data_IF_336283916534
#
_entry.id   IF_336283916534
#
_cell.length_a   1.000
_cell.length_b   1.000
_cell.length_c   1.000
_cell.angle_alpha   90.00
_cell.angle_beta   90.00
_cell.angle_gamma   90.00
#
_symmetry.space_group_name_H-M   'P 1'
#
loop_
_entity.id
_entity.type
_entity.pdbx_description
1 polymer ?
#
# COMPACT_ATOMS: atom_id res chain seq x y z
N UNK A 1 22.50 -10.64 -13.38
CA UNK A 1 23.32 -9.92 -12.34
C UNK A 1 22.64 -8.73 -11.37
N UNK A 2 22.26 -9.00 -10.36
CA UNK A 2 21.48 -7.89 -9.19
C UNK A 2 22.33 -6.52 -9.33
N UNK A 3 23.24 -6.47 -9.56
CA UNK A 3 24.19 -5.27 -9.28
C UNK A 3 23.52 -3.89 -9.95
N UNK A 4 22.54 -3.86 -10.72
CA UNK A 4 22.04 -2.68 -11.25
C UNK A 4 20.97 -2.44 -10.08
N UNK A 5 19.53 -3.56 -9.83
CA UNK A 5 18.94 -3.28 -9.12
C UNK A 5 19.06 -2.79 -7.62
N UNK A 6 20.44 -3.47 -7.23
CA UNK A 6 21.12 -3.40 -5.57
C UNK A 6 21.67 -1.78 -5.68
N UNK A 7 22.34 -1.34 -6.82
CA UNK A 7 22.45 0.05 -6.98
C UNK A 7 21.71 1.01 -6.58
N UNK A 8 20.51 0.72 -7.36
CA UNK A 8 19.28 1.56 -7.70
C UNK A 8 18.47 1.52 -6.06
N UNK A 9 18.51 -0.11 -5.68
CA UNK A 9 17.82 0.09 -4.15
C UNK A 9 18.82 0.74 -2.99
N UNK A 10 20.18 1.05 -3.43
CA UNK A 10 21.06 1.71 -2.62
C UNK A 10 20.93 3.09 -2.58
N UNK A 11 20.64 4.04 -3.82
CA UNK A 11 20.25 4.66 -4.43
C UNK A 11 18.73 5.33 -3.40
N UNK A 12 17.81 4.56 -4.14
CA UNK A 12 16.68 5.07 -2.92
C UNK A 12 16.92 4.92 -1.64
N UNK A 13 17.46 4.55 -0.91
CA UNK A 13 18.35 4.30 0.35
C UNK A 13 18.98 5.41 0.74
N UNK A 14 19.71 5.87 -0.29
CA UNK A 14 21.02 6.91 0.21
C UNK A 14 20.16 8.96 -0.21
N UNK A 15 18.57 8.29 -0.75
CA UNK A 15 17.91 9.55 -1.14
C UNK A 15 17.21 9.94 0.19
N UNK A 16 17.01 8.64 0.77
CA UNK A 16 16.41 8.89 2.11
C UNK A 16 17.17 9.31 3.27
N UNK A 17 17.63 11.01 3.35
CA UNK A 17 18.80 11.59 4.22
C UNK A 17 18.42 11.29 5.37
N UNK A 18 17.07 10.31 6.41
CA UNK A 18 16.81 10.21 7.67
C UNK A 18 15.70 11.49 8.30
N UNK A 19 15.67 12.42 7.76
CA UNK A 19 14.92 13.35 8.01
C UNK A 19 13.58 13.88 7.49
N UNK A 20 12.76 13.96 8.78
CA UNK A 20 11.49 14.48 8.62
C UNK A 20 11.88 15.88 8.10
N UNK A 21 10.96 16.47 6.85
CA UNK A 21 11.44 17.76 5.96
C UNK A 21 10.48 18.67 6.90
N UNK A 22 10.75 19.66 7.18
CA UNK A 22 10.46 21.22 8.18
C UNK A 22 9.52 21.34 7.84
N UNK A 23 9.27 21.24 6.27
CA UNK A 23 8.13 21.86 5.43
C UNK A 23 7.60 21.03 4.32
N UNK A 24 6.39 20.39 4.40
CA UNK A 24 5.58 19.59 3.36
C UNK A 24 5.41 20.46 2.22
N UNK A 25 5.28 20.59 0.58
CA UNK A 25 4.79 20.61 0.06
C UNK A 25 2.88 20.25 -0.04
N UNK A 26 2.20 20.90 0.38
CA UNK A 26 0.88 20.90 0.66
C UNK A 26 0.31 21.16 -0.87
N UNK A 27 -0.04 19.85 -1.10
CA UNK A 27 -0.72 19.41 -2.75
C UNK A 27 -1.92 19.74 -2.28
N UNK A 28 -2.13 21.36 -2.54
CA UNK A 28 -3.39 21.89 -3.14
C UNK A 28 -4.05 21.82 -4.36
N UNK A 29 -5.66 21.35 -4.70
CA UNK A 29 -6.04 20.54 -6.05
C UNK A 29 -5.23 20.09 -6.91
N UNK A 30 -4.12 19.30 -6.59
CA UNK A 30 -3.33 18.90 -7.66
C UNK A 30 -4.02 18.63 -8.88
N UNK A 31 -3.75 18.55 -10.08
CA UNK A 31 -4.35 17.97 -11.31
C UNK A 31 -3.85 16.06 -11.04
N UNK A 32 -4.63 15.82 -10.85
CA UNK A 32 -4.24 14.36 -10.15
C UNK A 32 -4.34 13.67 -12.10
N UNK A 33 -3.72 12.37 -12.30
CA UNK A 33 -3.66 11.60 -13.00
C UNK A 33 -5.49 11.37 -13.97
N UNK A 34 -5.67 11.64 -14.69
CA UNK A 34 -7.32 11.60 -15.33
C UNK A 34 -8.00 10.19 -14.99
N UNK A 35 -8.53 9.97 -14.06
CA UNK A 35 -9.40 9.03 -14.50
C UNK A 35 -11.13 8.84 -15.36
N UNK A 36 -10.72 8.39 -16.12
CA UNK A 36 -11.68 7.86 -17.35
C UNK A 36 -13.07 8.06 -16.57
N UNK A 37 -12.99 7.39 -15.33
CA UNK A 37 -14.25 7.18 -14.78
C UNK A 37 -14.71 8.28 -13.53
N UNK A 38 -15.12 9.43 -13.79
CA UNK A 38 -15.72 10.07 -12.28
C UNK A 38 -16.38 9.46 -11.32
N UNK A 39 -16.11 8.99 -10.82
CA UNK A 39 -17.16 8.20 -9.63
C UNK A 39 -16.50 9.08 -8.24
N UNK A 40 -17.41 10.02 -7.90
CA UNK A 40 -17.64 10.63 -6.85
C UNK A 40 -17.80 9.97 -5.43
N UNK A 41 -18.71 8.76 -5.30
CA UNK A 41 -18.08 8.15 -4.31
C UNK A 41 -18.02 6.01 -4.94
N UNK A 42 -17.28 5.74 -4.00
CA UNK A 42 -17.93 3.97 -4.65
C UNK A 42 -18.79 3.41 -4.30
N UNK A 43 -19.58 3.93 -3.29
CA UNK A 43 -20.77 4.06 -2.83
C UNK A 43 -21.61 3.97 -3.99
N UNK A 44 -21.43 4.47 -4.65
CA UNK A 44 -22.71 4.71 -6.04
C UNK A 44 -22.12 3.42 -7.17
N UNK A 45 -21.29 2.68 -7.18
CA UNK A 45 -21.20 1.81 -7.75
C UNK A 45 -21.94 0.61 -7.47
N UNK A 46 -22.53 0.57 -6.63
CA UNK A 46 -23.42 -1.22 -5.86
C UNK A 46 -23.75 -0.56 -4.73
N UNK A 47 -24.48 -0.32 -4.31
CA UNK A 47 -25.25 0.41 -2.78
C UNK A 47 -25.72 -1.10 -1.95
N UNK A 48 -25.73 -2.30 -2.53
CA UNK A 48 -25.93 -3.54 -2.22
C UNK A 48 -24.45 -4.52 -1.51
N UNK A 49 -23.55 -4.34 -2.22
CA UNK A 49 -22.49 -4.67 -2.49
C UNK A 49 -21.06 -4.15 -2.25
N UNK A 50 -20.86 -3.39 -1.81
CA UNK A 50 -19.83 -2.70 -0.88
C UNK A 50 -20.35 -3.13 0.57
N UNK A 51 -19.28 -4.20 0.39
CA UNK A 51 -18.46 -4.32 1.88
C UNK A 51 -19.23 -4.15 2.88
N UNK A 52 -20.83 -4.87 3.08
CA UNK A 52 -21.71 -4.42 4.70
C UNK A 52 -22.57 -5.82 4.00
N UNK A 53 -22.16 -6.82 4.65
CA UNK A 53 -22.71 -7.65 5.89
C UNK A 53 -22.39 -6.76 7.10
N UNK A 54 -23.11 -6.64 7.43
CA UNK A 54 -22.78 -5.84 9.11
C UNK A 54 -21.33 -6.32 9.60
N UNK A 55 -20.99 -5.03 10.06
CA UNK A 55 -19.45 -5.77 10.85
C UNK A 55 -19.30 -6.48 12.13
N UNK A 56 -20.92 -6.70 12.62
CA UNK A 56 -21.52 -7.09 13.52
C UNK A 56 -20.89 -9.01 13.81
N UNK A 57 -20.24 -9.33 12.98
CA UNK A 57 -19.95 -10.78 12.67
C UNK A 57 -18.61 -10.92 12.43
N UNK A 58 -18.06 -12.44 13.21
CA UNK A 58 -16.73 -12.83 13.25
C UNK A 58 -16.60 -13.35 11.68
N UNK A 59 -17.60 -14.21 10.68
CA UNK A 59 -17.25 -14.42 9.89
C UNK A 59 -17.62 -13.49 8.43
N UNK A 60 -18.16 -12.11 8.65
CA UNK A 60 -17.97 -11.47 7.38
C UNK A 60 -17.10 -10.85 7.14
N UNK A 61 -15.94 -11.08 7.92
CA UNK A 61 -14.89 -9.98 7.60
C UNK A 61 -13.74 -10.72 6.77
N UNK A 62 -13.99 -12.55 6.52
CA UNK A 62 -13.38 -13.07 5.89
C UNK A 62 -14.06 -13.76 4.43
N UNK A 63 -15.29 -12.93 4.51
CA UNK A 63 -16.02 -13.69 3.29
C UNK A 63 -15.45 -12.60 2.32
N UNK A 64 -14.74 -12.94 1.20
CA UNK A 64 -13.79 -12.36 0.14
C UNK A 64 -15.01 -11.93 -0.94
N UNK A 65 -15.50 -10.66 -1.03
CA UNK A 65 -15.93 -10.11 -2.59
C UNK A 65 -15.17 -9.88 -2.74
N UNK A 66 -14.59 -10.13 -4.20
CA UNK A 66 -13.38 -9.36 -4.45
C UNK A 66 -13.87 -7.37 -4.49
N UNK A 67 -12.87 -6.47 -4.01
CA UNK A 67 -13.65 -5.17 -4.49
C UNK A 67 -13.17 -4.81 -5.66
N UNK A 68 -14.33 -3.82 -5.96
CA UNK A 68 -14.12 -3.28 -7.23
C UNK A 68 -13.23 -1.99 -6.94
N UNK A 69 -11.78 -2.28 -7.38
CA UNK A 69 -10.72 -2.11 -7.25
C UNK A 69 -10.66 -1.01 -8.63
N UNK A 70 -10.47 0.17 -8.32
CA UNK A 70 -10.32 1.05 -9.47
C UNK A 70 -9.47 1.05 -10.95
N UNK A 71 -8.17 0.28 -10.73
CA UNK A 71 -7.70 -0.08 -12.38
C UNK A 71 -8.40 -1.16 -12.99
N UNK A 72 -9.41 -1.51 -12.34
CA UNK A 72 -10.51 -2.67 -13.14
C UNK A 72 -11.28 -1.21 -14.23
N UNK A 73 -11.40 0.08 -13.91
CA UNK A 73 -12.11 0.76 -14.15
C UNK A 73 -11.42 2.00 -15.19
N UNK A 74 -10.39 2.33 -14.16
CA UNK A 74 -9.34 3.68 -14.31
C UNK A 74 -8.41 3.35 -15.47
N UNK A 75 -8.23 3.94 -16.69
CA UNK A 75 -7.48 3.89 -17.94
C UNK A 75 -6.17 4.94 -17.11
N UNK A 76 -5.00 3.73 -16.70
CA UNK A 76 -3.62 3.97 -16.23
C UNK A 76 -2.48 4.93 -17.88
N UNK A 77 -3.16 4.48 -18.84
CA UNK A 77 -2.52 4.59 -19.53
C UNK A 77 -1.85 6.50 -20.24
N UNK A 78 -2.28 7.26 -19.80
CA UNK A 78 -2.07 8.57 -19.72
C UNK A 78 -1.29 9.39 -18.60
N UNK A 79 -0.87 8.08 -17.45
CA UNK A 79 -0.10 8.47 -16.11
C UNK A 79 1.06 8.53 -16.77
N UNK A 80 1.70 9.53 -15.98
CA UNK A 80 3.36 9.89 -16.02
C UNK A 80 4.04 8.32 -15.57
N UNK A 81 3.75 7.74 -14.77
CA UNK A 81 4.16 6.80 -14.23
C UNK A 81 3.11 5.72 -13.47
N UNK A 82 3.63 4.22 -13.19
CA UNK A 82 2.63 3.75 -12.49
C UNK A 82 3.02 2.81 -11.04
N UNK A 83 3.01 3.22 -9.70
CA UNK A 83 4.11 3.04 -8.92
C UNK A 83 2.87 2.21 -8.20
N UNK A 84 3.35 0.82 -7.72
CA UNK A 84 2.77 0.27 -6.97
C UNK A 84 3.71 0.00 -5.64
N UNK A 85 2.94 0.04 -3.88
CA UNK A 85 3.37 0.43 -2.92
C UNK A 85 3.10 -0.63 -1.69
N UNK A 86 3.65 -1.94 -1.51
CA UNK A 86 3.61 -2.43 -0.33
C UNK A 86 4.46 -1.86 0.94
N UNK A 87 3.72 -1.23 1.80
CA UNK A 87 4.40 -1.19 2.78
C UNK A 87 4.11 -2.10 4.22
N UNK A 88 3.97 -3.50 4.07
CA UNK A 88 3.54 -4.47 5.20
C UNK A 88 4.42 -5.90 3.85
N UNK A 89 5.34 -5.89 3.85
CA UNK A 89 5.23 -7.09 2.77
C UNK A 89 5.92 -8.19 3.47
N UNK A 90 5.29 -9.03 3.58
CA UNK A 90 5.68 -10.25 4.96
C UNK A 90 6.09 -11.19 3.53
N UNK A 91 5.82 -11.65 3.09
CA UNK A 91 6.24 -12.77 1.84
C UNK A 91 5.73 -12.35 0.17
N UNK A 92 6.68 -12.92 -0.28
CA UNK A 92 6.18 -12.27 -1.92
C UNK A 92 5.52 -13.52 -2.63
N UNK A 93 5.28 -14.69 -2.26
CA UNK A 93 4.84 -15.81 -3.05
C UNK A 93 3.43 -16.44 -1.66
N UNK A 94 3.42 -15.59 -0.36
CA UNK A 94 2.11 -15.92 0.55
C UNK A 94 0.87 -15.66 -0.13
N UNK A 95 -0.32 -16.48 0.36
CA UNK A 95 -1.61 -15.82 0.33
C UNK A 95 -2.32 -14.58 0.13
N UNK A 96 -1.49 -13.98 1.33
CA UNK A 96 -1.59 -12.02 1.33
C UNK A 96 -0.51 -11.40 0.77
N UNK A 97 0.58 -11.99 0.39
CA UNK A 97 1.68 -11.78 -0.46
C UNK A 97 1.72 -10.66 -1.99
N UNK A 98 2.33 -10.27 -2.54
CA UNK A 98 2.61 -9.60 -3.78
C UNK A 98 1.87 -10.44 -4.90
N UNK A 99 2.62 -11.90 -4.93
CA UNK A 99 1.74 -13.24 -5.94
C UNK A 99 0.41 -12.89 -6.04
N UNK A 100 -0.43 -13.09 -4.73
CA UNK A 100 -1.58 -12.68 -4.56
C UNK A 100 -2.63 -11.92 -4.56
N UNK A 101 -1.80 -10.41 -4.49
CA UNK A 101 -2.31 -8.96 -5.14
C UNK A 101 -1.88 -9.01 -7.10
N UNK A 102 -1.25 -10.08 -7.45
CA UNK A 102 -1.66 -10.02 -8.92
C UNK A 102 -2.43 -10.94 -9.75
N UNK A 103 -2.77 -11.44 -8.37
CA UNK A 103 -4.00 -12.18 -9.12
C UNK A 103 -5.20 -11.35 -8.76
N UNK A 104 -5.62 -11.09 -7.43
CA UNK A 104 -6.27 -10.17 -7.56
C UNK A 104 -6.69 -8.35 -8.11
N UNK A 105 -5.61 -8.53 -8.45
CA UNK A 105 -5.55 -6.84 -9.37
C UNK A 105 -5.06 -7.04 -10.02
N UNK A 106 -4.90 -7.30 -11.37
CA UNK A 106 -4.91 -7.87 -12.20
C UNK A 106 -4.03 -6.39 -13.06
N UNK A 107 -4.21 -5.16 -12.89
CA UNK A 107 -3.71 -3.94 -13.28
C UNK A 107 -2.26 -3.57 -13.02
N UNK A 108 -2.33 -4.82 -12.12
CA UNK A 108 -0.69 -4.38 -10.99
C UNK A 108 0.15 -5.02 -12.34
N UNK A 109 -0.12 -5.71 -13.06
CA UNK A 109 0.71 -6.28 -14.55
C UNK A 109 1.18 -5.05 -15.23
N UNK A 110 0.90 -4.17 -15.05
CA UNK A 110 0.94 -2.79 -16.48
C UNK A 110 1.52 -1.85 -14.93
N UNK A 111 2.28 -2.17 -14.12
CA UNK A 111 2.79 -1.18 -13.28
C UNK A 111 4.27 -1.15 -13.87
N UNK A 112 4.98 0.32 -13.71
CA UNK A 112 6.37 0.64 -13.93
C UNK A 112 7.33 0.13 -12.47
N UNK A 113 7.28 0.35 -11.63
CA UNK A 113 7.85 0.78 -10.44
C UNK A 113 7.28 -0.11 -8.71
N UNK A 114 7.75 -0.88 -8.38
CA UNK A 114 7.34 -1.59 -7.53
C UNK A 114 8.02 -1.98 -6.09
N UNK A 115 7.51 -1.32 -5.21
CA UNK A 115 8.01 -1.22 -3.73
C UNK A 115 7.39 -1.90 -2.57
N UNK A 116 8.52 -2.34 -1.93
CA UNK A 116 7.97 -3.60 -0.98
C UNK A 116 8.72 -3.28 0.24
N UNK A 117 8.09 -3.04 1.59
CA UNK A 117 8.92 -2.96 2.86
C UNK A 117 8.26 -4.22 3.87
N UNK A 118 9.83 -4.56 4.55
CA UNK A 118 9.49 -5.41 5.33
C UNK A 118 10.17 -4.75 6.59
N UNK A 119 10.31 -4.70 7.92
CA UNK A 119 11.33 -4.66 8.85
C UNK A 119 11.84 -5.20 9.55
N UNK A 120 11.40 -6.36 9.33
CA UNK A 120 11.96 -7.66 10.00
C UNK A 120 12.99 -8.57 9.11
N UNK A 121 14.06 -8.51 9.59
CA UNK A 121 14.97 -9.00 8.74
C UNK A 121 15.15 -10.38 8.24
N UNK A 122 14.99 -10.55 6.84
CA UNK A 122 14.83 -12.48 6.93
C UNK A 122 13.28 -12.68 6.59
N UNK A 123 12.07 -12.06 6.49
CA UNK A 123 10.72 -12.47 6.83
C UNK A 123 10.56 -12.10 5.05
N UNK A 124 10.50 -10.87 4.09
CA UNK A 124 10.90 -10.78 3.12
C UNK A 124 11.33 -11.53 2.56
N UNK A 125 10.94 -12.85 1.43
CA UNK A 125 11.98 -14.04 0.52
C UNK A 125 11.58 -13.35 -0.56
N UNK A 126 12.70 -12.39 -1.33
CA UNK A 126 12.59 -12.36 -3.14
C UNK A 126 13.19 -13.74 -3.60
N UNK A 127 12.36 -14.53 -4.67
CA UNK A 127 12.76 -15.41 -5.37
C UNK A 127 14.13 -14.75 -6.16
N UNK A 128 15.06 -15.86 -5.92
CA UNK A 128 16.07 -15.39 -7.29
C UNK A 128 15.76 -15.08 -8.69
N UNK A 129 16.35 -14.02 -9.33
CA UNK A 129 15.57 -13.28 -10.58
C UNK A 129 15.34 -14.42 -11.23
N UNK A 130 15.75 -15.36 -11.67
CA UNK A 130 14.97 -16.37 -13.25
C UNK A 130 13.98 -16.78 -12.20
N UNK A 131 13.74 -17.36 -11.26
CA UNK A 131 12.60 -17.79 -10.41
C UNK A 131 11.55 -16.53 -10.41
N UNK A 132 11.93 -15.70 -10.16
CA UNK A 132 10.69 -14.23 -9.39
C UNK A 132 10.02 -14.06 -11.46
N UNK A 133 11.30 -13.45 -12.10
CA UNK A 133 10.81 -13.65 -13.93
C UNK A 133 9.58 -15.04 -14.40
N UNK A 134 10.30 -16.38 -13.97
CA UNK A 134 8.96 -17.24 -14.16
C UNK A 134 8.03 -17.20 -13.42
N UNK A 135 7.86 -16.79 -12.19
CA UNK A 135 6.65 -16.64 -11.35
C UNK A 135 5.66 -15.57 -11.78
N UNK A 136 6.54 -14.54 -12.43
CA UNK A 136 5.62 -13.31 -13.14
C UNK A 136 5.19 -13.61 -14.36
N UNK A 137 5.66 -14.24 -15.29
CA UNK A 137 4.81 -14.68 -16.50
C UNK A 137 4.00 -15.78 -16.28
N UNK A 138 3.96 -16.57 -15.16
CA UNK A 138 3.18 -18.09 -14.86
C UNK A 138 1.48 -16.73 -14.36
N UNK A 139 1.66 -15.67 -13.37
CA UNK A 139 0.72 -14.86 -13.44
C UNK A 139 0.17 -13.68 -14.72
N UNK A 140 0.24 -14.49 -16.06
CA UNK A 140 0.05 -13.56 -17.15
C UNK A 140 0.95 -12.26 -17.64
N UNK A 141 1.98 -11.97 -17.23
CA UNK A 141 3.18 -10.39 -17.11
C UNK A 141 3.80 -11.71 -18.40
N UNK A 142 4.03 -10.35 -19.31
CA UNK A 142 4.67 -10.60 -20.67
C UNK A 142 6.12 -10.74 -20.51
N UNK A 143 6.87 -11.93 -21.06
CA UNK A 143 8.21 -12.20 -20.55
C UNK A 143 9.27 -11.04 -20.88
N UNK A 144 9.58 -10.28 -21.42
CA UNK A 144 10.00 -9.02 -21.39
C UNK A 144 9.90 -7.91 -20.43
N UNK A 145 8.36 -7.81 -20.28
CA UNK A 145 8.52 -6.47 -18.64
C UNK A 145 8.88 -7.58 -17.34
N UNK A 146 8.35 -8.69 -17.67
CA UNK A 146 8.75 -9.87 -16.31
C UNK A 146 10.42 -9.27 -15.64
N UNK A 147 11.42 -9.65 -16.80
CA UNK A 147 12.68 -9.54 -16.78
C UNK A 147 12.53 -8.05 -16.67
N UNK A 148 12.19 -7.47 -16.75
CA UNK A 148 12.22 -5.66 -16.38
C UNK A 148 12.13 -5.77 -15.16
N UNK A 149 10.73 -6.13 -14.24
CA UNK A 149 10.14 -5.68 -13.25
C UNK A 149 11.48 -6.56 -12.46
N UNK A 150 11.60 -7.63 -12.72
CA UNK A 150 12.52 -8.07 -11.60
C UNK A 150 13.80 -7.59 -11.08
N UNK A 151 14.48 -6.35 -12.21
CA UNK A 151 15.59 -5.45 -12.07
C UNK A 151 14.75 -4.10 -11.40
N UNK A 152 13.39 -3.83 -11.75
CA UNK A 152 12.42 -2.66 -11.16
C UNK A 152 11.61 -2.91 -9.90
N UNK A 153 12.40 -4.41 -9.26
CA UNK A 153 11.55 -4.23 -7.69
C UNK A 153 12.48 -4.16 -7.05
N UNK A 154 12.11 -2.87 -5.83
CA UNK A 154 12.48 -2.61 -4.86
C UNK A 154 12.39 -3.31 -3.74
N UNK A 155 13.21 -3.76 -2.55
CA UNK A 155 13.09 -4.09 -1.57
C UNK A 155 13.52 -3.38 -0.68
N UNK A 156 12.77 -2.82 0.68
CA UNK A 156 13.63 -2.14 1.62
C UNK A 156 13.11 -2.66 2.47
N UNK A 157 14.32 -2.89 3.85
CA UNK A 157 14.34 -3.14 5.31
C UNK A 157 14.08 -2.29 6.19
N UNK A 158 13.11 -1.45 5.96
CA UNK A 158 12.17 -0.46 6.95
C UNK A 158 11.01 -0.64 7.91
N UNK A 159 10.94 0.07 8.58
CA UNK A 159 9.61 0.73 9.13
C UNK A 159 8.89 1.47 8.52
N UNK A 160 8.26 1.44 8.24
CA UNK A 160 6.83 2.34 7.37
C UNK A 160 6.00 2.65 8.81
N UNK A 161 6.43 4.21 8.90
CA UNK A 161 5.37 4.61 10.03
C UNK A 161 5.18 6.34 9.56
N UNK A 162 4.17 7.07 10.37
CA UNK A 162 4.11 8.49 10.30
C UNK A 162 4.94 9.43 10.45
N UNK A 163 6.15 9.08 10.68
CA UNK A 163 7.63 9.72 10.78
C UNK A 163 8.62 9.19 10.65
N UNK A 164 9.57 9.95 10.26
CA UNK A 164 11.13 9.22 9.68
C UNK A 164 11.55 9.04 10.95
N UNK A 165 12.13 8.12 11.54
CA UNK A 165 13.36 8.09 12.53
C UNK A 165 14.41 7.25 12.24
N UNK A 166 15.38 7.61 11.34
CA UNK A 166 16.37 7.40 11.23
C UNK A 166 17.65 5.97 12.77
N UNK A 167 17.39 6.91 13.41
CA UNK A 167 18.17 5.66 14.71
C UNK A 167 17.37 5.38 14.93
N UNK A 168 16.25 4.39 14.85
CA UNK A 168 15.40 2.98 15.25
C UNK A 168 16.19 1.58 14.49
N UNK A 169 16.05 0.67 15.19
CA UNK A 169 16.74 -0.32 14.17
C UNK A 169 15.60 -1.21 14.25
N UNK A 170 14.92 -1.84 13.53
CA UNK A 170 15.32 -0.87 11.43
C UNK A 170 14.61 0.36 11.48
N UNK A 171 15.28 1.25 10.60
CA UNK A 171 14.78 2.45 10.59
C UNK A 171 13.82 2.47 10.44
N UNK A 172 12.86 3.59 11.05
CA UNK A 172 11.50 4.33 10.34
C UNK A 172 11.64 4.90 9.28
N UNK A 173 10.61 5.16 8.29
CA UNK A 173 10.46 5.72 7.28
C UNK A 173 9.33 6.77 7.39
N UNK A 174 8.77 7.48 7.16
CA UNK A 174 7.87 8.25 7.22
C UNK A 174 7.11 7.96 5.79
N UNK A 175 5.97 7.80 6.15
CA UNK A 175 5.32 7.42 4.66
C UNK A 175 5.09 8.49 3.70
N UNK A 176 4.59 9.72 4.19
CA UNK A 176 4.47 11.07 3.26
C UNK A 176 5.74 11.47 2.96
N UNK A 177 7.07 11.07 3.85
CA UNK A 177 8.53 11.50 3.42
C UNK A 177 8.72 10.69 1.99
N UNK A 178 8.61 9.35 2.17
CA UNK A 178 9.08 8.33 1.06
C UNK A 178 7.95 8.80 -0.12
N UNK A 179 6.74 8.98 0.43
CA UNK A 179 5.62 9.20 -1.31
C UNK A 179 6.56 10.29 -1.99
N UNK A 180 6.92 11.65 -1.12
CA UNK A 180 7.01 12.95 -1.45
C UNK A 180 8.80 13.16 -1.88
N UNK A 181 9.79 12.69 -1.16
CA UNK A 181 10.95 13.42 -1.21
C UNK A 181 12.06 11.89 -1.88
N UNK A 182 11.30 10.60 -1.01
CA UNK A 182 12.26 10.09 -1.49
C UNK A 182 11.80 9.02 -3.19
N UNK A 183 10.70 9.01 -3.31
CA UNK A 183 10.04 9.02 -4.72
C UNK A 183 9.96 9.97 -5.85
N UNK A 184 9.71 10.99 -4.88
CA UNK A 184 9.73 11.90 -6.18
C UNK A 184 7.97 12.16 -6.93
N UNK A 185 6.98 11.59 -6.13
CA UNK A 185 5.81 10.95 -6.88
C UNK A 185 5.38 12.86 -6.94
N UNK A 186 4.36 12.35 -8.11
CA UNK A 186 3.40 14.13 -8.54
C UNK A 186 2.15 13.28 -8.80
N UNK A 187 1.56 14.09 -9.17
CA UNK A 187 -0.42 13.92 -9.18
C UNK A 187 -0.34 12.98 -10.75
N UNK A 188 0.32 13.78 -10.95
CA UNK A 188 0.64 13.02 -12.74
C UNK A 188 0.93 11.63 -12.65
N UNK A 189 1.34 10.87 -11.59
CA UNK A 189 1.67 9.23 -11.58
C UNK A 189 0.43 8.78 -10.97
N UNK A 190 0.45 7.67 -11.19
CA UNK A 190 -0.82 6.46 -10.77
C UNK A 190 -0.27 5.71 -9.81
N UNK A 191 -1.03 5.85 -8.30
CA UNK A 191 -0.35 5.13 -7.43
C UNK A 191 -1.12 4.83 -6.51
N UNK A 192 -1.12 3.18 -6.59
CA UNK A 192 -1.60 1.89 -5.45
C UNK A 192 -1.32 1.87 -4.41
N UNK A 193 -1.02 1.62 -3.38
CA UNK A 193 -1.23 1.25 -1.94
C UNK A 193 -1.67 0.00 -1.00
N UNK A 194 -0.66 -0.56 -0.79
CA UNK A 194 -1.33 -2.07 -0.25
C UNK A 194 -0.29 -1.80 1.52
N UNK A 195 -1.09 -1.58 2.64
CA UNK A 195 -0.80 -1.18 3.83
C UNK A 195 -1.51 -2.14 5.06
N UNK A 196 -0.49 -3.06 5.37
CA UNK A 196 -0.37 -3.74 6.78
C UNK A 196 0.47 -4.01 7.52
N UNK A 197 1.05 -3.05 8.40
CA UNK A 197 1.46 -2.03 8.82
C UNK A 197 1.44 -2.41 10.45
N UNK A 198 0.62 -3.53 10.71
CA UNK A 198 0.57 -4.16 12.31
C UNK A 198 0.08 -3.28 13.42
N UNK A 199 -0.61 -2.39 13.28
CA UNK A 199 -0.93 -1.26 14.34
C UNK A 199 -0.85 0.21 13.99
N UNK A 200 0.03 0.53 12.81
CA UNK A 200 0.70 2.29 12.47
C UNK A 200 0.03 2.72 11.33
N UNK A 201 -1.36 2.53 11.24
CA UNK A 201 -2.49 2.54 9.88
C UNK A 201 -2.75 4.08 10.05
N UNK A 202 -3.46 3.82 11.81
CA UNK A 202 -4.51 4.98 12.12
C UNK A 202 -3.40 6.52 11.87
N UNK A 203 -1.80 6.21 12.61
CA UNK A 203 -0.84 7.25 12.99
C UNK A 203 -0.78 7.61 11.27
N UNK A 204 -0.14 6.92 10.00
CA UNK A 204 -0.12 7.10 8.72
C UNK A 204 -1.15 7.73 8.13
N UNK A 205 -2.55 7.29 7.96
CA UNK A 205 -3.29 7.39 7.44
C UNK A 205 -3.91 9.66 8.02
N UNK A 206 -3.63 9.37 9.43
CA UNK A 206 -4.01 10.53 10.26
C UNK A 206 -3.11 11.87 9.69
N UNK A 207 -1.50 11.52 9.17
CA UNK A 207 -0.73 11.75 9.05
C UNK A 207 -0.68 12.37 7.41
N UNK A 208 -0.72 11.68 6.32
CA UNK A 208 -1.43 11.17 4.87
C UNK A 208 -2.31 12.69 4.97
N UNK A 209 -3.49 12.50 5.85
CA UNK A 209 -4.71 13.55 5.86
C UNK A 209 -4.40 14.73 6.19
N UNK A 210 -3.59 15.26 7.12
CA UNK A 210 -3.10 16.20 7.78
C UNK A 210 -2.35 16.67 7.10
N UNK A 211 -1.21 16.27 6.36
CA UNK A 211 -0.19 17.33 5.43
C UNK A 211 -0.48 16.83 4.14
N UNK A 212 -1.52 16.38 3.56
CA UNK A 212 -2.09 16.74 2.44
C UNK A 212 -1.26 15.47 1.19
N UNK A 213 -0.38 14.62 1.80
CA UNK A 213 0.03 14.07 0.70
C UNK A 213 -0.75 12.18 0.25
N UNK A 214 -2.02 12.15 1.15
CA UNK A 214 -2.90 11.40 0.76
C UNK A 214 -3.32 11.72 -0.93
N UNK A 215 -3.04 13.38 -1.60
CA UNK A 215 -3.40 13.28 -2.78
C UNK A 215 -2.36 13.20 -3.64
N UNK A 216 -1.14 12.40 -3.41
CA UNK A 216 -0.12 11.22 -4.27
C UNK A 216 -0.79 10.10 -4.17
N UNK A 217 -1.93 9.64 -3.80
CA UNK A 217 -2.50 8.32 -3.49
C UNK A 217 -3.90 8.21 -4.51
N UNK A 218 -3.65 6.98 -5.36
CA UNK A 218 -5.10 6.73 -5.88
C UNK A 218 -5.97 5.91 -4.95
N UNK A 219 -5.50 4.47 -5.04
CA UNK A 219 -6.26 3.80 -4.30
C UNK A 219 -5.12 2.79 -3.02
N UNK A 220 -5.92 2.66 -2.16
CA UNK A 220 -4.88 1.85 -0.79
C UNK A 220 -6.26 1.07 -0.58
N UNK A 221 -5.44 -0.66 -0.80
CA UNK A 221 -5.83 -1.24 -0.29
C UNK A 221 -5.30 -1.58 1.44
N UNK A 222 -5.72 -1.75 2.41
CA UNK A 222 -5.62 -1.40 3.90
C UNK A 222 -6.03 -2.11 4.68
N UNK A 223 -5.12 -3.12 5.68
CA UNK A 223 -5.84 -4.06 6.92
C UNK A 223 -5.60 -3.34 7.57
N UNK A 224 -7.09 -3.24 8.84
CA UNK A 224 -6.82 -2.38 9.63
C UNK A 224 -6.83 -2.80 11.05
N UNK A 225 -5.63 -2.61 11.97
CA UNK A 225 -5.86 -3.14 13.51
C UNK A 225 -6.76 -2.43 14.32
N UNK A 226 -7.91 -2.86 14.76
CA UNK A 226 -8.96 -2.44 15.95
C UNK A 226 -9.27 -3.66 16.85
N UNK A 227 -9.72 -3.19 18.41
CA UNK A 227 -10.05 -3.81 19.29
C UNK A 227 -11.04 -5.25 18.98
N UNK A 228 -11.27 -6.09 17.98
CA UNK A 228 -12.41 -6.61 17.38
C UNK A 228 -12.21 -7.98 18.44
N UNK A 229 -13.15 -8.30 19.08
CA UNK A 229 -13.40 -9.24 20.10
C UNK A 229 -13.12 -10.46 19.65
N UNK A 230 -13.37 -11.25 18.40
CA UNK A 230 -12.74 -12.35 17.64
C UNK A 230 -11.38 -12.24 17.44
N UNK A 231 -10.92 -11.15 16.94
CA UNK A 231 -9.35 -11.17 16.30
C UNK A 231 -8.41 -11.03 17.87
N UNK A 232 -8.91 -10.92 18.96
CA UNK A 232 -8.12 -10.58 20.08
C UNK A 232 -7.91 -12.24 20.01
N UNK A 233 -8.88 -12.68 20.55
CA UNK A 233 -9.13 -14.06 20.71
C UNK A 233 -8.09 -15.20 19.96
N UNK A 234 -8.39 -15.05 18.56
CA UNK A 234 -7.92 -16.01 17.26
C UNK A 234 -6.71 -15.84 17.00
N UNK A 235 -6.06 -14.64 16.83
CA UNK A 235 -4.88 -14.15 16.33
C UNK A 235 -3.93 -13.94 17.59
N UNK A 236 -4.44 -13.37 18.78
CA UNK A 236 -3.69 -12.93 19.82
C UNK A 236 -3.20 -11.40 19.58
N UNK A 237 -3.89 -10.92 18.90
CA UNK A 237 -4.49 -9.52 19.03
C UNK A 237 -3.95 -9.15 20.06
N UNK A 238 -3.58 -7.40 20.11
CA UNK A 238 -3.63 -7.20 21.41
C UNK A 238 -2.84 -7.54 23.12
N UNK A 239 -1.51 -8.31 22.40
CA UNK A 239 -0.61 -8.70 23.41
C UNK A 239 0.44 -7.39 23.79
N UNK A 240 0.51 -6.85 22.73
CA UNK A 240 1.71 -6.00 22.83
C UNK A 240 0.53 -4.50 22.86
N UNK A 241 1.38 -3.20 23.57
CA UNK A 241 0.73 -1.73 23.90
C UNK A 241 0.83 -1.27 22.20
N UNK A 242 1.17 -1.99 20.98
CA UNK A 242 1.63 -1.48 19.88
C UNK A 242 0.36 -1.84 19.52
N UNK A 243 -0.37 -3.05 19.50
CA UNK A 243 -1.77 -3.06 19.17
C UNK A 243 -2.91 -2.58 19.31
N UNK A 244 -3.51 -1.43 19.23
CA UNK A 244 -4.06 0.06 19.16
C UNK A 244 -5.19 -0.88 19.42
N UNK A 245 -5.59 -2.09 20.98
CA UNK A 245 -7.15 -2.56 21.12
C UNK A 245 -7.94 -0.95 21.77
N UNK A 246 -7.59 -0.13 21.73
CA UNK A 246 -8.53 0.94 21.76
C UNK A 246 -9.51 1.80 20.73
N UNK A 247 -8.62 1.00 19.75
CA UNK A 247 -9.64 1.67 18.63
C UNK A 247 -10.33 0.73 18.12
N UNK A 248 -11.92 1.27 18.13
CA UNK A 248 -13.25 0.44 17.80
C UNK A 248 -13.34 0.55 16.45
N UNK A 249 -14.23 -0.58 15.64
CA UNK A 249 -14.95 -0.90 14.43
C UNK A 249 -15.11 0.77 13.81
N UNK A 250 -16.11 1.30 14.88
CA UNK A 250 -15.91 3.17 14.24
C UNK A 250 -15.26 3.63 14.32
N UNK A 251 -14.42 4.03 15.09
CA UNK A 251 -12.88 4.31 14.19
C UNK A 251 -12.01 3.65 13.02
N UNK A 252 -12.04 2.51 12.66
CA UNK A 252 -11.87 1.94 11.26
C UNK A 252 -12.70 2.21 10.28
N UNK A 253 -14.05 2.75 10.96
CA UNK A 253 -14.96 3.03 9.54
C UNK A 253 -14.70 4.16 9.10
N UNK A 254 -14.76 4.96 9.93
CA UNK A 254 -14.74 6.71 9.88
C UNK A 254 -13.10 6.72 9.03
N UNK A 255 -12.02 5.90 9.51
CA UNK A 255 -10.57 6.17 8.62
C UNK A 255 -10.72 6.19 7.30
N UNK A 256 -11.70 5.06 6.65
CA UNK A 256 -12.05 4.66 5.22
C UNK A 256 -12.67 5.71 4.94
N UNK A 257 -13.99 6.45 5.63
CA UNK A 257 -14.64 7.60 5.05
C UNK A 257 -13.92 8.52 5.05
N UNK A 258 -12.63 9.24 6.04
CA UNK A 258 -11.68 10.08 5.55
C UNK A 258 -11.00 10.12 4.59
N UNK A 259 -10.74 9.01 4.34
CA UNK A 259 -9.54 8.63 3.06
C UNK A 259 -10.73 8.67 1.62
N UNK A 260 -11.85 8.64 1.75
CA UNK A 260 -12.50 8.34 0.30
C UNK A 260 -13.32 9.56 0.30
N UNK A 261 -13.55 10.62 1.41
CA UNK A 261 -13.68 12.37 1.68
C UNK A 261 -13.31 12.96 0.78
N UNK A 262 -11.21 12.47 0.99
CA UNK A 262 -10.48 12.90 0.50
C UNK A 262 -9.66 12.82 -0.46
N UNK A 263 -10.55 12.23 -1.09
CA UNK A 263 -10.93 11.38 -3.04
C UNK A 263 -9.60 10.42 -3.33
N UNK A 264 -9.17 9.09 -1.94
CA UNK A 264 -8.42 8.59 -2.24
C UNK A 264 -9.52 7.42 -2.19
N UNK A 265 -9.20 6.12 -3.37
CA UNK A 265 -9.97 4.92 -3.33
C UNK A 265 -9.36 3.95 -2.19
N UNK A 266 -10.30 4.09 -1.12
CA UNK A 266 -10.02 3.12 -0.25
C UNK A 266 -10.80 1.72 -0.03
N UNK A 267 -9.92 0.56 0.17
CA UNK A 267 -10.64 -0.61 0.23
C UNK A 267 -9.89 -1.32 1.53
N UNK A 268 -10.54 -2.32 1.98
CA UNK A 268 -10.27 -3.33 2.97
C UNK A 268 -9.51 -4.26 2.83
N UNK A 269 -8.63 -4.59 3.05
CA UNK A 269 -7.04 -5.65 3.31
C UNK A 269 -7.80 -6.67 3.81
N UNK A 270 -8.09 -7.41 3.88
CA UNK A 270 -8.37 -8.78 4.95
C UNK A 270 -7.46 -9.39 5.37
#
# INVERSE_FOLDING_TARGET
MCGDAEKEQMEVARRWKGATPAHRRRWRNPKACPRETNFSTLEQLWPAGHFRGPLNGPRSYFRRVPPHFLGYHANFSNCRRKVYIDIGAKHFDSKEGFLSMLKLYTPLLDFDEYYAFEAVAGFYKLPPHDELVRLLIKQGMHPTRAATFSRRHFFLQAFIGSRSKPETTPSTIGFSDFLETTLGLQPADAVVVKMDVEGYEFDIVQTLLADGTHALIDEIMLEVHYGHPYMRQTYNWCRTPQFWCFYTLENATSMYQSLRDAGVYAHHWP
#
